data_IF_915827002901
#
_entry.id   IF_915827002901
#
_cell.length_a   1.000
_cell.length_b   1.000
_cell.length_c   1.000
_cell.angle_alpha   90.00
_cell.angle_beta   90.00
_cell.angle_gamma   90.00
#
_symmetry.space_group_name_H-M   'P 1'
#
loop_
_entity.id
_entity.type
_entity.pdbx_description
1 polymer ?
#
# COMPACT_ATOMS: atom_id res chain seq x y z
N UNK A 1 -27.01 48.25 24.91
CA UNK A 1 -28.20 47.42 24.17
C UNK A 1 -27.38 47.34 22.78
N UNK A 2 -26.84 46.67 21.94
CA UNK A 2 -26.66 45.05 22.03
C UNK A 2 -27.24 44.83 20.59
N UNK A 3 -26.84 44.02 19.81
CA UNK A 3 -25.96 42.64 19.82
C UNK A 3 -25.41 42.81 18.95
N UNK A 4 -24.07 42.37 19.52
CA UNK A 4 -22.51 42.18 18.58
C UNK A 4 -22.93 40.51 17.38
N UNK A 5 -22.61 41.16 15.96
CA UNK A 5 -22.78 40.27 15.34
C UNK A 5 -21.77 39.17 15.51
N UNK A 6 -21.70 38.44 15.38
CA UNK A 6 -21.05 36.95 15.77
C UNK A 6 -21.25 36.50 14.51
N UNK A 7 -19.89 36.85 13.88
CA UNK A 7 -19.24 36.88 12.57
C UNK A 7 -18.99 35.14 12.62
N UNK A 8 -19.55 34.17 12.70
CA UNK A 8 -19.28 32.45 12.56
C UNK A 8 -18.13 32.39 11.06
N UNK A 9 -17.33 32.57 11.72
CA UNK A 9 -15.91 31.97 10.61
C UNK A 9 -15.94 30.77 10.50
N UNK A 10 -16.53 30.52 9.67
CA UNK A 10 -16.63 28.62 8.71
C UNK A 10 -15.22 28.58 8.76
N UNK A 11 -14.15 27.96 9.76
CA UNK A 11 -12.63 27.31 9.39
C UNK A 11 -13.27 26.13 8.16
N UNK A 12 -12.58 26.98 7.57
CA UNK A 12 -12.87 26.32 5.66
C UNK A 12 -10.87 25.62 5.97
N UNK A 13 -10.84 24.30 6.45
CA UNK A 13 -9.63 23.72 6.81
C UNK A 13 -9.22 23.53 5.05
N UNK A 14 -7.64 23.87 4.82
CA UNK A 14 -7.82 23.64 3.88
C UNK A 14 -7.22 22.26 3.77
N UNK A 15 -6.53 21.70 2.39
CA UNK A 15 -6.24 20.47 2.01
C UNK A 15 -4.97 20.09 2.69
N UNK A 16 -3.74 21.20 2.89
CA UNK A 16 -2.77 21.32 3.42
C UNK A 16 -3.45 21.05 5.47
N UNK A 17 -4.05 21.46 5.36
CA UNK A 17 -4.35 21.72 7.21
C UNK A 17 -4.73 20.06 7.64
N UNK A 18 -5.43 19.02 6.53
CA UNK A 18 -6.31 17.97 6.36
C UNK A 18 -5.31 17.04 6.33
N UNK A 19 -4.21 17.53 5.24
CA UNK A 19 -3.28 16.47 4.98
C UNK A 19 -2.36 16.16 6.13
N UNK A 20 -1.88 17.47 7.25
CA UNK A 20 -0.75 17.66 8.43
C UNK A 20 -2.10 16.58 9.63
N UNK A 21 -3.37 17.17 9.53
CA UNK A 21 -4.09 16.33 10.87
C UNK A 21 -4.37 14.87 10.27
N UNK A 22 -4.63 14.34 9.12
CA UNK A 22 -4.91 13.01 8.99
C UNK A 22 -2.98 12.05 9.65
N UNK A 23 -2.04 12.85 9.04
CA UNK A 23 -0.82 12.09 9.46
C UNK A 23 -0.57 12.48 11.00
N UNK A 24 -1.06 13.02 11.66
CA UNK A 24 -0.50 13.58 13.07
C UNK A 24 -1.72 12.51 13.71
N UNK A 25 -3.06 12.15 13.35
CA UNK A 25 -3.79 10.79 13.87
C UNK A 25 -3.31 9.75 13.72
N UNK A 26 -2.65 9.67 12.51
CA UNK A 26 -1.94 8.08 12.41
C UNK A 26 -0.70 8.12 12.91
N UNK A 27 -0.29 9.07 13.61
CA UNK A 27 0.97 8.89 14.46
C UNK A 27 0.79 8.53 16.24
N UNK A 28 -0.26 9.12 16.19
CA UNK A 28 -1.08 9.11 17.41
C UNK A 28 -1.98 7.72 17.52
N UNK A 29 -2.57 7.18 16.49
CA UNK A 29 -2.81 5.73 16.57
C UNK A 29 -1.86 5.04 16.97
N UNK A 30 -0.42 4.85 16.18
CA UNK A 30 0.71 4.05 16.28
C UNK A 30 1.12 3.94 17.88
N UNK A 31 1.31 5.26 18.50
CA UNK A 31 1.74 5.74 19.73
C UNK A 31 0.22 4.55 20.67
N UNK A 32 -0.68 4.63 20.67
CA UNK A 32 -2.04 4.05 21.45
C UNK A 32 -2.18 3.02 21.49
N UNK A 33 -1.28 2.38 19.93
CA UNK A 33 -1.08 0.57 20.07
C UNK A 33 0.44 0.44 20.71
N UNK A 34 1.51 1.31 21.21
CA UNK A 34 2.39 0.76 21.69
C UNK A 34 3.45 0.85 20.43
N UNK A 35 3.25 1.15 19.22
CA UNK A 35 4.16 1.00 18.23
C UNK A 35 4.29 2.60 18.10
N UNK A 36 5.82 2.47 17.13
CA UNK A 36 6.28 3.98 17.09
C UNK A 36 6.69 4.18 15.51
N UNK A 37 5.77 5.17 14.99
CA UNK A 37 5.83 4.98 13.66
C UNK A 37 7.20 5.64 12.86
N UNK A 38 7.68 4.71 12.02
CA UNK A 38 9.11 5.16 11.36
C UNK A 38 9.15 6.25 10.76
N UNK A 39 9.95 7.09 11.06
CA UNK A 39 10.27 8.64 10.80
C UNK A 39 10.65 8.84 9.51
N UNK A 40 10.86 7.67 8.76
CA UNK A 40 11.14 8.01 6.96
C UNK A 40 9.47 7.65 6.36
N UNK A 41 8.85 6.65 7.41
CA UNK A 41 7.05 6.91 6.25
C UNK A 41 6.98 7.57 7.15
N UNK A 42 6.74 8.30 8.31
CA UNK A 42 5.92 9.78 8.38
C UNK A 42 6.30 10.18 7.21
N UNK A 43 7.40 11.03 7.12
CA UNK A 43 8.33 12.08 5.91
C UNK A 43 7.64 11.58 4.62
N UNK A 44 6.97 10.12 4.30
CA UNK A 44 6.90 9.45 3.21
C UNK A 44 5.16 10.41 2.86
N UNK A 45 4.24 9.89 4.05
CA UNK A 45 3.30 10.38 4.30
C UNK A 45 2.98 12.19 4.42
N UNK A 46 3.86 12.78 4.77
CA UNK A 46 3.73 14.29 4.98
C UNK A 46 3.88 14.77 3.60
N UNK A 47 4.96 13.99 2.64
CA UNK A 47 5.22 14.37 1.72
C UNK A 47 4.33 14.05 0.37
N UNK A 48 3.50 13.20 0.46
CA UNK A 48 2.38 12.74 -0.88
C UNK A 48 1.12 13.12 -0.51
N UNK A 49 0.81 14.32 -1.78
CA UNK A 49 -0.87 14.36 -1.35
C UNK A 49 -1.67 13.74 -1.65
N UNK A 50 -2.44 13.32 -0.61
CA UNK A 50 -3.39 11.81 -0.73
C UNK A 50 -4.45 12.32 -2.14
N UNK A 51 -4.64 13.65 -1.92
CA UNK A 51 -6.52 14.03 -2.92
C UNK A 51 -5.48 14.07 -3.86
N UNK A 52 -4.19 14.44 -4.92
CA UNK A 52 -4.03 13.92 -5.96
C UNK A 52 -4.88 12.44 -6.65
N UNK A 53 -4.86 11.75 -5.63
CA UNK A 53 -4.86 10.33 -6.63
C UNK A 53 -6.63 10.12 -6.10
N UNK A 54 -7.14 11.24 -5.55
CA UNK A 54 -8.34 10.81 -5.35
C UNK A 54 -8.96 11.78 -5.80
N UNK A 55 -9.34 12.41 -7.30
CA UNK A 55 -9.53 13.71 -7.90
C UNK A 55 -11.13 13.96 -7.65
N UNK A 56 -11.75 12.59 -7.70
CA UNK A 56 -13.63 13.11 -7.79
C UNK A 56 -14.13 13.13 -6.10
N UNK A 57 -12.92 13.36 -4.99
CA UNK A 57 -13.48 12.84 -3.78
C UNK A 57 -13.33 14.17 -2.92
N UNK A 58 -14.18 14.45 -2.40
CA UNK A 58 -14.12 15.55 -1.56
C UNK A 58 -13.04 15.52 -0.35
N UNK A 59 -12.15 17.11 -0.53
CA UNK A 59 -10.53 16.84 0.26
C UNK A 59 -10.61 16.41 1.94
N UNK A 60 -12.26 16.37 2.20
CA UNK A 60 -12.33 15.41 3.87
C UNK A 60 -12.47 14.41 3.95
N UNK A 61 -13.21 14.10 2.44
CA UNK A 61 -13.06 12.10 2.42
C UNK A 61 -11.78 11.70 2.21
N UNK A 62 -11.09 12.59 1.10
CA UNK A 62 -9.66 12.47 0.77
C UNK A 62 -8.59 12.20 1.69
N UNK A 63 -8.71 13.13 3.32
CA UNK A 63 -8.05 12.55 4.62
C UNK A 63 -8.42 12.09 5.94
N UNK A 64 -9.89 11.16 5.16
CA UNK A 64 -9.98 9.97 6.22
C UNK A 64 -8.63 9.32 6.80
N UNK A 65 -8.62 9.40 7.64
CA UNK A 65 -7.69 8.27 8.50
C UNK A 65 -7.96 6.49 8.35
N UNK A 66 -9.03 6.80 8.46
CA UNK A 66 -9.74 5.31 8.32
C UNK A 66 -10.17 4.68 6.99
N UNK A 67 -10.64 5.31 6.25
CA UNK A 67 -11.28 4.37 5.11
C UNK A 67 -10.65 4.49 3.89
N UNK A 68 -10.31 3.98 2.65
CA UNK A 68 -10.47 3.77 1.46
C UNK A 68 -11.34 4.45 0.65
N UNK A 69 -10.62 5.13 -0.70
CA UNK A 69 -11.47 5.63 -1.51
C UNK A 69 -11.70 5.23 -2.72
N UNK A 70 -13.12 4.77 -3.01
CA UNK A 70 -13.07 4.36 -4.32
C UNK A 70 -13.47 5.17 -5.55
N UNK A 71 -12.27 5.14 -6.29
CA UNK A 71 -11.77 5.58 -7.35
C UNK A 71 -12.47 5.35 -9.12
N UNK A 72 -13.08 4.07 -9.07
CA UNK A 72 -13.66 3.30 -9.88
C UNK A 72 -14.46 1.93 -9.55
N UNK A 73 -15.70 2.31 -10.24
CA UNK A 73 -16.92 1.36 -9.93
C UNK A 73 -16.77 0.20 -11.90
N UNK A 74 -17.18 -0.64 -11.32
CA UNK A 74 -17.54 -1.77 -12.72
C UNK A 74 -18.74 -1.84 -12.53
N UNK A 75 -20.16 -1.39 -13.19
CA UNK A 75 -21.12 -1.92 -12.86
C UNK A 75 -21.28 -1.32 -11.43
N UNK A 76 -22.25 -2.72 -10.85
CA UNK A 76 -22.32 -2.24 -9.04
C UNK A 76 -20.73 -3.20 -8.56
N UNK A 77 -19.67 -3.60 -8.93
CA UNK A 77 -18.41 -3.77 -8.22
C UNK A 77 -17.61 -2.87 -7.98
N UNK A 78 -16.66 -2.69 -6.95
CA UNK A 78 -16.18 -1.89 -6.93
C UNK A 78 -14.52 -2.36 -7.85
N UNK A 79 -14.12 -1.31 -8.75
CA UNK A 79 -13.35 -1.39 -9.77
C UNK A 79 -12.24 -1.27 -8.85
N UNK A 80 -12.02 0.10 -8.73
CA UNK A 80 -10.20 -0.13 -8.38
C UNK A 80 -10.35 1.12 -6.84
N UNK A 81 -9.58 0.98 -5.61
CA UNK A 81 -9.70 1.93 -4.67
C UNK A 81 -8.39 2.72 -4.25
N UNK A 82 -8.20 3.60 -3.67
CA UNK A 82 -7.07 4.35 -2.76
C UNK A 82 -7.46 3.86 -1.86
N UNK A 83 -6.35 2.62 -0.87
CA UNK A 83 -6.43 2.52 0.44
C UNK A 83 -6.47 3.04 1.30
N UNK A 84 -6.60 3.01 2.69
CA UNK A 84 -6.70 3.47 3.76
C UNK A 84 -5.47 3.89 4.07
N UNK A 85 -5.32 5.37 4.75
CA UNK A 85 -4.47 5.72 4.80
C UNK A 85 -3.26 4.94 5.66
N UNK A 86 -4.12 4.31 6.60
CA UNK A 86 -3.71 3.67 8.21
C UNK A 86 -2.76 2.05 7.54
N UNK A 87 -3.56 1.56 7.06
CA UNK A 87 -3.13 0.29 6.31
C UNK A 87 -2.01 0.92 5.45
N UNK A 88 -1.85 1.56 4.53
CA UNK A 88 -0.62 1.74 3.66
C UNK A 88 0.49 1.75 4.80
N UNK A 89 0.65 2.77 6.06
CA UNK A 89 1.54 3.02 7.14
C UNK A 89 2.10 1.77 7.42
N UNK A 90 0.88 1.17 8.12
CA UNK A 90 1.38 -0.02 8.57
C UNK A 90 2.08 -1.04 7.55
N UNK A 91 1.70 -1.07 6.62
CA UNK A 91 2.43 -1.89 5.09
C UNK A 91 3.82 -1.47 5.00
N UNK A 92 4.23 -0.06 4.70
CA UNK A 92 5.01 0.48 4.77
C UNK A 92 6.07 0.40 5.82
N UNK A 93 5.62 0.70 7.10
CA UNK A 93 6.53 0.19 8.29
C UNK A 93 7.09 -1.40 8.34
N UNK A 94 5.91 -2.20 8.14
CA UNK A 94 6.42 -3.48 8.26
C UNK A 94 7.67 -4.00 6.79
N UNK A 95 7.31 -3.47 5.66
CA UNK A 95 7.87 -3.50 4.68
C UNK A 95 9.39 -2.89 5.19
N UNK A 96 9.82 -1.88 5.78
CA UNK A 96 10.92 -1.00 6.08
C UNK A 96 11.45 -2.10 7.42
N UNK A 97 10.72 -2.45 8.22
CA UNK A 97 11.47 -3.49 8.84
C UNK A 97 12.10 -4.67 8.99
N UNK A 98 11.40 -5.27 7.90
CA UNK A 98 11.18 -6.44 7.19
C UNK A 98 13.19 -5.98 6.04
N UNK A 99 13.34 -5.38 5.92
CA UNK A 99 14.27 -4.54 4.68
C UNK A 99 15.44 -4.16 5.38
N UNK A 100 15.99 -4.87 7.02
CA UNK A 100 17.69 -4.11 7.23
C UNK A 100 17.53 -3.24 7.65
N UNK A 101 16.90 -2.17 8.15
CA UNK A 101 17.41 -0.72 7.49
C UNK A 101 17.01 0.26 7.07
N UNK A 102 15.49 -0.36 6.31
CA UNK A 102 14.49 0.82 5.54
C UNK A 102 15.03 0.68 4.17
N UNK A 103 14.20 1.51 3.44
CA UNK A 103 13.90 1.31 1.80
C UNK A 103 14.87 1.96 1.10
N UNK A 104 15.76 2.65 1.39
CA UNK A 104 16.40 3.73 0.28
C UNK A 104 17.88 3.20 -0.12
N UNK A 105 17.70 3.50 -1.54
CA UNK A 105 17.97 2.55 -2.72
C UNK A 105 17.69 1.39 -2.64
N UNK A 106 16.39 1.07 -2.50
CA UNK A 106 15.68 -0.21 -2.96
C UNK A 106 15.46 -0.80 -4.26
N UNK A 107 14.97 -1.61 -4.81
CA UNK A 107 14.49 -1.42 -5.80
C UNK A 107 13.15 -2.76 -5.85
N UNK A 108 11.45 -1.64 -5.77
CA UNK A 108 10.65 -2.22 -5.55
C UNK A 108 9.35 -2.58 -6.70
N UNK A 109 9.06 -3.17 -6.56
CA UNK A 109 7.82 -3.85 -7.24
C UNK A 109 6.54 -3.24 -6.83
N UNK A 110 5.71 -2.92 -6.95
CA UNK A 110 4.58 -2.91 -6.24
C UNK A 110 3.45 -3.33 -7.65
N UNK A 111 2.21 -4.48 -6.89
CA UNK A 111 1.64 -4.95 -7.46
C UNK A 111 -0.06 -4.45 -6.56
N UNK A 112 -0.32 -3.88 -8.00
CA UNK A 112 -2.04 -3.31 -7.52
C UNK A 112 -1.97 -1.35 -8.06
N UNK A 113 -1.43 -1.18 -8.37
CA UNK A 113 -0.99 0.17 -7.86
C UNK A 113 -2.64 1.45 -8.32
N UNK A 114 -2.91 1.86 -7.38
CA UNK A 114 -3.57 3.23 -6.76
C UNK A 114 -2.96 4.25 -7.29
N UNK A 115 -1.12 4.26 -7.49
CA UNK A 115 -0.35 5.37 -7.33
C UNK A 115 -0.20 6.36 -6.10
N UNK A 116 -1.12 6.41 -5.33
CA UNK A 116 -0.83 6.99 -3.88
C UNK A 116 0.49 6.31 -3.15
N UNK A 117 0.33 4.95 -3.22
CA UNK A 117 1.55 4.11 -2.17
C UNK A 117 3.21 4.33 -3.15
N UNK A 118 2.53 4.04 -4.69
CA UNK A 118 4.01 4.16 -5.15
C UNK A 118 4.41 5.48 -5.27
N UNK A 119 3.87 6.62 -4.97
CA UNK A 119 4.56 7.52 -4.97
C UNK A 119 5.06 7.94 -3.58
N UNK A 120 4.59 7.34 -2.41
CA UNK A 120 5.37 6.94 -0.85
C UNK A 120 6.41 6.33 -1.26
N UNK A 121 6.13 5.00 -1.93
CA UNK A 121 7.48 4.00 -2.06
C UNK A 121 8.60 5.00 -3.17
N UNK A 122 8.47 5.60 -3.50
CA UNK A 122 9.19 6.52 -4.68
C UNK A 122 10.22 7.60 -3.38
N UNK A 123 9.33 8.27 -2.78
CA UNK A 123 10.29 8.74 -1.88
C UNK A 123 10.50 8.04 -0.78
N UNK A 124 10.35 7.46 -0.17
CA UNK A 124 11.21 5.78 0.48
C UNK A 124 12.43 5.55 -0.36
N UNK A 125 12.55 4.90 -1.48
CA UNK A 125 13.79 4.62 -2.34
C UNK A 125 14.36 5.54 -2.60
N UNK A 126 14.43 6.55 -2.69
CA UNK A 126 15.13 7.57 -3.01
C UNK A 126 16.37 7.96 -2.28
N UNK A 127 17.49 8.49 -2.80
CA UNK A 127 17.52 8.84 -4.11
C UNK A 127 17.77 8.13 -5.29
N UNK A 128 18.39 7.21 -5.11
CA UNK A 128 18.78 5.94 -6.12
C UNK A 128 17.79 4.70 -6.34
N UNK A 129 16.97 4.73 -5.79
CA UNK A 129 16.53 3.44 -6.13
C UNK A 129 15.65 3.69 -6.22
N UNK A 130 14.47 2.58 -7.10
CA UNK A 130 13.48 2.81 -7.81
C UNK A 130 12.34 1.75 -7.63
N UNK A 131 10.87 2.60 -7.77
CA UNK A 131 10.10 1.94 -7.77
C UNK A 131 9.29 1.05 -9.25
N UNK A 132 9.04 0.12 -9.48
CA UNK A 132 8.25 -0.49 -11.14
C UNK A 132 6.82 -0.96 -10.24
N UNK A 133 5.82 0.02 -10.79
CA UNK A 133 4.48 -0.78 -10.66
C UNK A 133 3.49 -1.19 -11.79
N UNK A 134 2.73 -2.26 -11.64
CA UNK A 134 2.20 -3.37 -12.38
C UNK A 134 0.68 -3.16 -11.53
N UNK A 135 -0.11 -3.17 -12.48
CA UNK A 135 -1.90 -2.79 -12.70
C UNK A 135 -2.11 -4.31 -13.52
N UNK A 136 -3.92 -4.70 -13.40
CA UNK A 136 -4.38 -5.66 -14.06
C UNK A 136 -5.43 -4.86 -14.76
N UNK A 137 -5.57 -3.41 -14.30
CA UNK A 137 -6.56 -2.97 -15.19
C UNK A 137 -6.57 -2.53 -16.53
N UNK A 138 -7.65 -2.90 -17.52
CA UNK A 138 -6.73 -3.32 -18.81
C UNK A 138 -6.77 -1.70 -19.56
N UNK A 139 -7.24 -0.25 -18.58
CA UNK A 139 -7.84 0.66 -19.43
C UNK A 139 -7.44 1.83 -18.46
N UNK A 140 -6.48 2.72 -18.85
CA UNK A 140 -6.36 3.82 -18.14
C UNK A 140 -4.77 4.35 -17.80
N UNK A 141 -4.19 4.89 -18.91
CA UNK A 141 -3.16 5.95 -18.47
C UNK A 141 -3.33 6.89 -17.82
N UNK A 142 -3.82 6.69 -16.04
CA UNK A 142 -3.54 7.29 -14.84
C UNK A 142 -2.10 8.08 -14.99
N UNK A 143 -1.71 9.79 -15.62
CA UNK A 143 -0.47 9.91 -15.34
C UNK A 143 -0.43 9.92 -13.58
N UNK A 144 0.74 8.99 -12.84
CA UNK A 144 1.30 9.35 -11.72
C UNK A 144 1.15 10.55 -11.78
N UNK A 145 0.36 11.41 -10.82
CA UNK A 145 0.47 12.84 -10.33
C UNK A 145 1.71 12.90 -10.36
N UNK A 146 1.65 14.06 -11.41
CA UNK A 146 3.38 14.76 -11.63
C UNK A 146 3.75 15.67 -10.64
N UNK A 147 4.78 14.73 -9.59
CA UNK A 147 5.71 15.06 -8.48
C UNK A 147 6.90 15.02 -9.39
N UNK A 148 7.36 16.25 -9.83
CA UNK A 148 8.39 16.61 -10.18
C UNK A 148 9.95 16.23 -9.58
N UNK A 149 9.96 14.71 -9.33
CA UNK A 149 11.09 14.63 -8.52
C UNK A 149 11.88 13.67 -9.70
N UNK A 150 13.10 13.70 -9.96
CA UNK A 150 13.60 12.85 -11.09
C UNK A 150 14.08 11.73 -10.53
N UNK A 151 13.55 10.58 -10.82
CA UNK A 151 13.25 8.98 -10.54
C UNK A 151 12.34 7.98 -11.62
N UNK A 152 12.61 7.12 -12.36
CA UNK A 152 11.60 6.65 -12.99
C UNK A 152 10.61 5.97 -12.70
N UNK A 153 9.16 6.32 -12.36
CA UNK A 153 8.16 5.74 -12.09
C UNK A 153 7.98 4.75 -13.42
N UNK A 154 7.91 3.35 -13.28
CA UNK A 154 8.08 2.44 -15.24
C UNK A 154 6.43 1.93 -14.60
N UNK A 155 5.69 1.99 -15.19
CA UNK A 155 4.41 1.32 -15.14
C UNK A 155 4.58 0.66 -16.62
N UNK A 156 3.97 -0.71 -15.68
CA UNK A 156 4.04 -1.64 -16.92
C UNK A 156 2.97 -2.80 -16.66
N UNK A 157 1.77 -2.44 -17.85
CA UNK A 157 0.59 -3.42 -17.71
C UNK A 157 0.90 -4.68 -18.04
N UNK A 158 0.56 -5.66 -17.46
CA UNK A 158 1.00 -7.11 -18.08
C UNK A 158 -0.56 -7.90 -16.88
N UNK A 159 -1.00 -8.24 -17.78
CA UNK A 159 -2.52 -9.16 -17.62
C UNK A 159 -1.64 -10.77 -17.15
N UNK A 160 -1.75 -10.69 -15.75
CA UNK A 160 -1.44 -12.16 -14.92
C UNK A 160 -2.47 -12.84 -15.11
N UNK A 161 -2.67 -13.47 -16.80
CA UNK A 161 -3.70 -14.79 -16.79
C UNK A 161 -3.14 -16.06 -16.57
N UNK A 162 -2.77 -16.55 -16.00
CA UNK A 162 -2.13 -18.10 -16.16
C UNK A 162 -2.05 -18.55 -17.21
N UNK A 163 -0.05 -18.36 -17.50
CA UNK A 163 0.60 -18.18 -18.65
C UNK A 163 1.73 -18.25 -18.20
N UNK A 164 2.50 -19.42 -18.09
CA UNK A 164 3.95 -19.68 -18.02
C UNK A 164 5.07 -18.45 -18.32
N UNK A 165 5.38 -17.45 -17.15
CA UNK A 165 6.54 -16.62 -17.00
C UNK A 165 7.57 -17.54 -18.06
N UNK A 166 7.86 -18.06 -19.34
CA UNK A 166 9.17 -18.71 -19.86
C UNK A 166 9.67 -17.07 -20.42
N UNK A 167 11.18 -17.14 -19.78
CA UNK A 167 12.11 -15.74 -19.83
C UNK A 167 12.32 -14.75 -18.41
N UNK A 168 13.05 -15.58 -18.14
CA UNK A 168 13.80 -14.85 -17.15
C UNK A 168 13.38 -13.53 -17.09
N UNK A 169 12.86 -13.25 -15.94
CA UNK A 169 12.98 -11.96 -15.40
C UNK A 169 13.99 -10.67 -15.76
N UNK A 170 13.38 -9.27 -16.06
CA UNK A 170 14.46 -8.57 -16.56
C UNK A 170 15.45 -7.74 -15.36
N UNK A 171 14.73 -8.13 -14.54
CA UNK A 171 15.46 -7.52 -13.08
C UNK A 171 14.96 -8.21 -11.87
N UNK A 172 15.89 -7.99 -10.71
CA UNK A 172 15.19 -8.57 -9.70
C UNK A 172 15.14 -7.49 -8.82
N UNK A 173 14.22 -7.87 -7.51
CA UNK A 173 13.71 -6.31 -6.74
C UNK A 173 14.18 -6.91 -5.16
N UNK A 174 14.88 -5.87 -4.30
CA UNK A 174 14.61 -6.45 -3.19
C UNK A 174 13.56 -6.25 -2.10
N UNK A 175 12.19 -5.41 -3.08
CA UNK A 175 11.13 -5.62 -1.77
C UNK A 175 9.93 -5.78 -3.35
N UNK A 176 9.10 -6.90 -2.71
CA UNK A 176 7.72 -6.89 -3.76
C UNK A 176 6.39 -6.57 -2.80
N UNK A 177 5.66 -5.84 -3.18
CA UNK A 177 4.73 -5.31 -2.37
C UNK A 177 3.27 -5.77 -3.10
N UNK A 178 1.95 -6.46 -2.50
CA UNK A 178 1.07 -6.50 -3.36
C UNK A 178 0.16 -6.14 -2.71
N UNK A 179 -1.04 -4.73 -3.26
CA UNK A 179 -2.25 -3.95 -2.81
C UNK A 179 -3.12 -4.56 -2.84
N UNK A 180 -3.50 -5.51 -4.01
CA UNK A 180 -4.57 -6.30 -4.36
C UNK A 180 -4.60 -7.96 -3.54
N UNK A 181 -5.82 -8.47 -3.01
CA UNK A 181 -5.80 -9.46 -2.30
C UNK A 181 -5.37 -10.77 -3.15
N UNK A 182 -4.37 -11.14 -2.69
CA UNK A 182 -3.56 -12.54 -3.26
C UNK A 182 -4.24 -13.95 -2.74
N UNK A 183 -4.44 -14.56 -3.10
CA UNK A 183 -5.43 -16.22 -3.13
C UNK A 183 -4.27 -17.30 -2.96
N UNK A 184 -2.98 -16.70 -3.56
CA UNK A 184 -1.99 -17.62 -3.51
C UNK A 184 -0.48 -16.65 -3.49
N UNK A 185 0.75 -17.07 -3.73
CA UNK A 185 2.11 -16.88 -4.07
C UNK A 185 2.58 -16.81 -5.06
N UNK A 186 2.24 -16.89 -6.47
CA UNK A 186 2.75 -16.73 -7.33
C UNK A 186 4.21 -16.89 -7.24
N UNK A 187 4.57 -18.34 -7.83
CA UNK A 187 6.16 -18.45 -7.88
C UNK A 187 6.86 -17.81 -8.70
N UNK A 188 6.63 -16.56 -9.87
CA UNK A 188 7.70 -15.55 -10.46
C UNK A 188 7.31 -14.11 -9.87
N UNK A 189 6.99 -14.25 -8.56
CA UNK A 189 7.41 -13.18 -7.47
C UNK A 189 8.56 -13.83 -6.33
N UNK A 190 8.08 -14.68 -6.17
CA UNK A 190 10.10 -15.49 -5.43
C UNK A 190 11.49 -15.24 -6.43
N UNK A 191 10.60 -15.98 -7.55
CA UNK A 191 11.85 -15.63 -9.00
C UNK A 191 12.21 -14.52 -8.82
N UNK A 192 11.50 -13.87 -8.85
CA UNK A 192 12.14 -12.08 -9.16
C UNK A 192 12.90 -11.14 -7.53
N UNK A 193 12.38 -11.98 -6.59
CA UNK A 193 13.47 -11.33 -5.57
C UNK A 193 14.50 -11.50 -5.52
N UNK A 194 15.28 -10.77 -4.92
CA UNK A 194 17.18 -11.13 -4.70
C UNK A 194 16.73 -11.72 -3.47
N UNK A 195 18.08 -12.27 -3.45
CA UNK A 195 18.68 -13.78 -2.61
C UNK A 195 17.91 -13.19 -0.81
N UNK A 196 17.98 -11.91 -0.34
CA UNK A 196 18.00 -11.12 0.71
C UNK A 196 16.18 -10.06 0.53
N UNK A 197 15.25 -10.47 -0.63
CA UNK A 197 14.08 -9.62 -0.96
C UNK A 197 13.21 -9.98 -0.27
N UNK A 198 12.44 -8.96 0.21
CA UNK A 198 11.56 -9.49 0.50
C UNK A 198 9.67 -9.39 -0.02
N UNK A 199 9.03 -9.93 0.69
CA UNK A 199 7.63 -10.21 0.14
C UNK A 199 6.76 -10.30 1.14
N UNK A 200 6.11 -9.00 0.66
CA UNK A 200 4.89 -8.16 1.59
C UNK A 200 3.40 -8.93 0.68
N UNK A 201 2.76 -9.26 1.17
CA UNK A 201 1.22 -9.59 0.85
C UNK A 201 0.44 -10.02 1.61
N UNK A 202 -0.87 -9.19 1.35
CA UNK A 202 -2.02 -9.31 1.66
C UNK A 202 -2.75 -10.89 1.60
N UNK A 203 -2.30 -11.88 2.14
CA UNK A 203 -3.15 -13.22 1.37
C UNK A 203 -4.76 -13.32 2.09
N UNK A 204 -5.61 -13.33 1.24
CA UNK A 204 -6.46 -13.47 0.83
C UNK A 204 -6.82 -15.84 1.35
N UNK A 205 -7.18 -15.93 2.62
CA UNK A 205 -7.57 -17.57 3.01
C UNK A 205 -9.01 -17.64 2.82
N UNK A 206 -9.89 -17.89 2.28
CA UNK A 206 -10.83 -18.35 2.52
C UNK A 206 -10.73 -19.68 3.39
N UNK A 207 -10.90 -19.60 5.10
CA UNK A 207 -10.94 -20.58 5.44
C UNK A 207 -12.34 -20.97 5.33
N UNK A 208 -12.28 -22.26 4.89
CA UNK A 208 -14.30 -23.07 4.94
C UNK A 208 -13.24 -23.34 6.19
N UNK A 209 -14.17 -22.54 7.10
CA UNK A 209 -14.32 -23.47 8.76
C UNK A 209 -15.62 -24.93 8.59
N UNK A 210 -14.79 -25.72 8.34
CA UNK A 210 -15.73 -26.82 8.45
C UNK A 210 -15.87 -27.12 10.38
N UNK A 211 -16.88 -26.46 10.80
CA UNK A 211 -16.40 -26.55 12.94
C UNK A 211 -17.32 -27.88 12.82
N UNK A 212 -16.77 -29.18 12.40
CA UNK A 212 -17.29 -30.97 12.50
C UNK A 212 -16.03 -31.74 12.79
N UNK A 213 -15.11 -31.07 14.21
CA UNK A 213 -14.94 -32.24 14.53
C UNK A 213 -13.73 -31.94 15.85
N UNK A 214 -13.91 -32.46 16.99
CA UNK A 214 -13.03 -32.58 18.32
C UNK A 214 -12.72 -33.71 18.20
N UNK A 215 -11.24 -33.36 17.98
CA UNK A 215 -10.43 -35.05 18.33
C UNK A 215 -8.80 -34.52 17.74
N UNK A 216 -8.00 -34.52 18.37
CA UNK A 216 -6.43 -34.46 18.49
C UNK A 216 -6.03 -35.57 19.23
N UNK A 217 -5.95 -36.83 18.20
CA UNK A 217 -5.00 -37.92 18.67
C UNK A 217 -3.76 -38.08 18.28
N UNK A 218 -2.66 -37.85 18.77
CA UNK A 218 -1.17 -38.05 17.72
C UNK A 218 -0.88 -39.71 18.41
N UNK A 219 -0.93 -40.35 17.76
CA UNK A 219 0.03 -41.64 17.76
C UNK A 219 1.43 -41.59 17.35
N UNK A 220 2.63 -41.77 18.20
CA UNK A 220 3.99 -41.99 17.77
C UNK A 220 3.88 -43.35 17.60
N UNK A 221 4.13 -44.15 16.51
CA UNK A 221 4.14 -45.35 16.12
C UNK A 221 5.98 -45.42 16.42
N UNK A 222 6.59 -45.51 16.90
CA UNK A 222 8.10 -45.87 16.74
C UNK A 222 8.38 -47.42 16.14
N UNK A 223 8.39 -47.77 14.63
CA UNK A 223 8.94 -48.79 14.23
C UNK A 223 10.28 -49.20 15.14
N UNK A 224 10.01 -50.80 15.58
CA UNK A 224 11.14 -51.54 16.29
C UNK A 224 11.07 -53.33 16.12
N UNK A 225 11.71 -53.70 15.04
CA UNK A 225 11.55 -54.93 14.49
C UNK A 225 11.01 -56.00 14.47
#
# INVERSE_FOLDING_TARGET
MEGESTRMSVDTATGEDLHAAMVDQLVADHAEKGLVMRPEVETALRSVPRHLFTPDAALKEAYRADRPVMTKRIGDEAGSSVSAPWRIAEMLGQAADATDGGLSGRHVLEIGSGGYNAAMLRELVAPVGSVTTVDIDREGDRPCGRLPRSGELRRRGRRLRGRRAADRPARSYDLIIVEVGAWDIPPAWIAQLTENGTLVVPLLWEVECDINGFGFEMQRRHSSS
#
